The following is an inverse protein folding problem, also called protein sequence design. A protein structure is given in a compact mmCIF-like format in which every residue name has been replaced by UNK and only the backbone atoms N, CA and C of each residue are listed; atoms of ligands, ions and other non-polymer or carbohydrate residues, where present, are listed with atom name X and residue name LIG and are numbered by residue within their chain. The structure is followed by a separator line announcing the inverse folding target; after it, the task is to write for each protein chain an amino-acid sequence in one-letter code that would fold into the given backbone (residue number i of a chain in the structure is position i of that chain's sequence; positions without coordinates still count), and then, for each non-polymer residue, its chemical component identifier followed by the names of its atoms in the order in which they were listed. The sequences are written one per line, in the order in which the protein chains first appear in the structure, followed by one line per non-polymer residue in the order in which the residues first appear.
data_IF_584196702044
#
_entry.id   IF_584196702044
#
_cell.length_a   1.000
_cell.length_b   1.000
_cell.length_c   1.000
_cell.angle_alpha   90.00
_cell.angle_beta   90.00
_cell.angle_gamma   90.00
#
_symmetry.space_group_name_H-M   'P 1'
#
loop_
_entity.id
_entity.type
_entity.pdbx_description
1 polymer ?
#
# COMPACT_ATOMS: atom_id res chain seq x y z
N UNK A 1 42.29 -36.40 -26.72
CA UNK A 1 42.87 -35.34 -25.90
C UNK A 1 43.42 -33.89 -26.98
N UNK A 2 44.44 -34.56 -28.18
CA UNK A 2 45.19 -33.46 -28.98
C UNK A 2 43.98 -32.33 -29.69
N UNK A 3 43.27 -33.06 -30.29
CA UNK A 3 42.45 -32.12 -31.20
C UNK A 3 41.60 -31.12 -30.08
N UNK A 4 41.60 -31.12 -29.21
CA UNK A 4 40.44 -30.41 -28.29
C UNK A 4 41.89 -29.49 -27.76
N UNK A 5 43.28 -29.81 -27.43
CA UNK A 5 44.14 -28.69 -27.45
C UNK A 5 44.05 -27.65 -28.55
N UNK A 6 44.36 -28.33 -29.54
CA UNK A 6 43.95 -28.06 -31.09
C UNK A 6 43.24 -26.68 -30.71
N UNK A 7 42.14 -27.05 -31.23
CA UNK A 7 40.78 -26.21 -31.67
C UNK A 7 40.78 -25.35 -30.16
N UNK A 8 41.14 -25.13 -28.77
CA UNK A 8 41.51 -24.38 -27.77
C UNK A 8 42.70 -23.12 -28.20
N UNK A 9 43.65 -23.96 -28.86
CA UNK A 9 45.24 -23.10 -29.13
C UNK A 9 44.30 -21.89 -30.26
N UNK A 10 43.75 -22.69 -30.91
CA UNK A 10 43.66 -21.74 -31.96
C UNK A 10 41.74 -20.71 -31.95
N UNK A 11 41.38 -21.16 -31.27
CA UNK A 11 40.12 -20.22 -30.71
C UNK A 11 39.94 -19.86 -29.31
N UNK A 12 41.15 -19.71 -28.53
CA UNK A 12 40.76 -18.93 -27.30
C UNK A 12 40.43 -17.89 -27.33
N UNK A 13 40.68 -17.17 -28.16
CA UNK A 13 40.33 -15.33 -27.54
C UNK A 13 38.67 -15.52 -28.24
N UNK A 14 37.62 -16.64 -28.80
CA UNK A 14 36.42 -16.54 -28.77
C UNK A 14 35.95 -17.22 -27.55
N UNK A 15 36.82 -18.17 -27.07
CA UNK A 15 36.73 -18.28 -25.89
C UNK A 15 36.51 -17.55 -24.57
N UNK A 16 37.42 -16.31 -24.30
CA UNK A 16 37.70 -15.08 -23.52
C UNK A 16 36.23 -14.00 -23.85
N UNK A 17 35.21 -14.28 -25.11
CA UNK A 17 34.02 -13.84 -25.39
C UNK A 17 33.22 -14.95 -24.71
N UNK A 18 33.42 -15.69 -25.47
CA UNK A 18 31.59 -16.33 -25.32
C UNK A 18 31.50 -16.99 -23.93
N UNK A 19 32.50 -17.48 -23.09
CA UNK A 19 32.46 -18.10 -21.72
C UNK A 19 32.13 -16.37 -20.83
N UNK A 20 32.50 -15.33 -21.12
CA UNK A 20 31.49 -14.46 -19.88
C UNK A 20 30.32 -13.71 -20.52
N UNK A 21 30.39 -13.89 -22.04
CA UNK A 21 29.04 -13.62 -22.43
C UNK A 21 27.86 -14.58 -22.25
N UNK A 22 28.50 -16.19 -22.40
CA UNK A 22 27.41 -17.06 -21.12
C UNK A 22 27.27 -17.01 -19.96
N UNK A 23 28.20 -16.59 -19.23
CA UNK A 23 27.94 -16.25 -17.64
C UNK A 23 27.21 -15.05 -17.56
N UNK A 24 26.97 -14.00 -18.30
CA UNK A 24 26.59 -13.06 -17.90
C UNK A 24 25.00 -13.07 -18.21
N UNK A 25 24.35 -13.62 -19.78
CA UNK A 25 23.58 -14.07 -19.76
C UNK A 25 22.80 -14.78 -18.84
N UNK A 26 23.55 -16.80 -18.09
CA UNK A 26 22.98 -16.82 -16.67
C UNK A 26 22.69 -16.05 -15.96
N UNK A 27 23.46 -14.86 -15.46
CA UNK A 27 23.23 -14.13 -14.69
C UNK A 27 21.98 -13.17 -14.91
N UNK A 28 21.74 -12.77 -16.08
CA UNK A 28 20.06 -12.03 -16.41
C UNK A 28 19.05 -12.71 -16.47
N UNK A 29 19.59 -14.36 -16.47
CA UNK A 29 17.72 -14.83 -16.53
C UNK A 29 17.88 -15.76 -15.40
N UNK A 30 18.54 -16.01 -14.77
CA UNK A 30 18.62 -16.95 -13.62
C UNK A 30 17.63 -16.02 -12.36
N UNK A 31 16.36 -16.31 -12.36
CA UNK A 31 15.75 -15.65 -10.84
C UNK A 31 16.07 -16.28 -9.74
N UNK A 32 16.13 -15.20 -8.38
CA UNK A 32 15.91 -15.83 -6.70
C UNK A 32 14.69 -15.24 -6.46
N UNK A 33 14.46 -15.87 -4.88
CA UNK A 33 13.71 -15.43 -3.84
C UNK A 33 13.70 -14.26 -3.67
N UNK A 34 14.12 -13.07 -4.50
CA UNK A 34 14.71 -11.82 -3.63
C UNK A 34 13.72 -10.80 -4.46
N UNK A 35 13.07 -9.85 -3.51
CA UNK A 35 12.43 -8.30 -4.54
C UNK A 35 13.72 -7.46 -4.36
N UNK A 36 13.45 -6.70 -5.22
CA UNK A 36 14.47 -5.12 -5.49
C UNK A 36 13.39 -4.04 -5.13
N UNK A 37 13.23 -3.06 -3.95
CA UNK A 37 12.79 -2.13 -4.33
C UNK A 37 13.58 -1.13 -4.70
N UNK A 38 13.28 0.18 -5.78
CA UNK A 38 13.82 0.77 -6.39
C UNK A 38 12.79 2.37 -6.10
N UNK A 39 14.00 3.50 -6.06
CA UNK A 39 13.25 5.16 -5.86
C UNK A 39 11.76 4.51 -6.78
N UNK A 40 11.08 5.69 -6.40
CA UNK A 40 9.63 5.65 -7.65
C UNK A 40 9.66 7.08 -7.79
N UNK A 41 8.60 7.77 -7.45
CA UNK A 41 8.03 9.06 -7.71
C UNK A 41 7.24 9.34 -6.80
N UNK A 42 6.66 11.33 -6.79
CA UNK A 42 5.45 11.63 -6.24
C UNK A 42 4.36 11.33 -7.66
N UNK A 43 3.53 11.53 -6.41
CA UNK A 43 2.10 11.68 -7.47
C UNK A 43 1.41 12.77 -6.71
N UNK A 44 0.70 13.86 -6.32
CA UNK A 44 -0.37 14.77 -6.37
C UNK A 44 -1.65 14.15 -5.77
N UNK A 45 -2.21 13.81 -5.05
CA UNK A 45 -3.65 13.57 -4.75
C UNK A 45 -4.66 13.64 -4.86
N UNK A 46 -4.86 14.86 -5.41
CA UNK A 46 -5.80 15.78 -6.58
C UNK A 46 -6.05 15.02 -7.87
N UNK A 47 -4.77 14.49 -8.40
CA UNK A 47 -4.81 13.64 -9.58
C UNK A 47 -5.75 12.16 -9.50
N UNK A 48 -5.92 11.65 -8.13
CA UNK A 48 -6.05 10.64 -7.67
C UNK A 48 -7.61 10.36 -7.29
N UNK A 49 -7.94 11.36 -6.58
CA UNK A 49 -9.63 12.24 -6.29
C UNK A 49 -9.67 13.48 -6.60
N UNK A 50 -10.57 13.91 -6.60
CA UNK A 50 -11.02 15.36 -6.89
C UNK A 50 -12.34 15.24 -6.14
N UNK A 51 -12.59 15.88 -5.73
CA UNK A 51 -13.53 16.51 -4.59
C UNK A 51 -13.83 17.78 -4.90
N UNK A 52 -15.25 17.71 -5.51
CA UNK A 52 -16.21 18.74 -6.29
C UNK A 52 -16.23 19.67 -5.15
N UNK A 53 -15.65 20.68 -5.10
CA UNK A 53 -15.89 21.90 -4.04
C UNK A 53 -15.36 22.76 -4.69
N UNK A 54 -15.47 24.22 -3.99
CA UNK A 54 -15.02 25.29 -4.28
C UNK A 54 -13.39 25.50 -3.31
N UNK A 55 -13.99 24.80 -2.99
CA UNK A 55 -12.18 25.07 -1.88
C UNK A 55 -11.18 25.39 -2.37
N UNK A 56 -10.37 26.04 -2.82
CA UNK A 56 -9.12 26.58 -2.79
C UNK A 56 -7.81 25.97 -2.18
N UNK A 57 -6.99 25.08 -2.35
CA UNK A 57 -5.60 24.50 -1.97
C UNK A 57 -4.25 25.57 -2.26
N UNK A 58 -3.45 26.03 -1.37
CA UNK A 58 -2.93 26.87 -2.05
C UNK A 58 -1.29 25.66 -1.93
N UNK A 59 -1.27 24.71 -1.44
CA UNK A 59 -0.53 23.79 -1.52
C UNK A 59 -0.80 22.24 -1.60
N UNK A 60 -0.03 21.79 -1.37
CA UNK A 60 -0.08 20.24 -2.10
C UNK A 60 -0.04 18.84 -1.53
N UNK A 61 -1.01 17.60 -1.49
CA UNK A 61 -0.81 16.65 -0.57
C UNK A 61 -0.62 15.62 -1.87
N UNK A 62 0.75 14.86 -1.61
CA UNK A 62 1.58 13.96 -2.48
C UNK A 62 1.28 12.38 -1.94
N UNK A 63 1.86 11.23 -2.34
CA UNK A 63 1.91 10.10 -1.84
C UNK A 63 2.79 9.76 -3.08
N UNK A 64 4.46 8.85 -2.09
CA UNK A 64 5.17 8.22 -2.86
C UNK A 64 4.89 6.86 -3.29
N UNK A 65 5.21 6.78 -4.15
CA UNK A 65 5.07 5.43 -4.60
C UNK A 65 6.84 4.33 -4.94
N UNK A 66 6.94 3.41 -5.03
CA UNK A 66 8.24 2.38 -5.14
C UNK A 66 8.18 1.57 -6.25
N UNK A 67 8.90 1.27 -7.02
CA UNK A 67 9.17 0.31 -7.84
C UNK A 67 9.56 -1.10 -7.60
N UNK A 68 8.57 -2.53 -7.31
CA UNK A 68 9.12 -3.55 -7.07
C UNK A 68 9.03 -4.67 -7.96
N UNK A 69 10.97 -5.07 -7.77
CA UNK A 69 10.77 -6.39 -8.69
C UNK A 69 10.67 -7.10 -7.86
N UNK A 70 9.90 -8.24 -8.26
CA UNK A 70 9.53 -9.46 -7.27
C UNK A 70 10.32 -10.54 -8.49
N UNK A 71 11.28 -11.35 -7.91
CA UNK A 71 11.89 -12.64 -8.27
C UNK A 71 13.02 -12.03 -8.84
N UNK A 72 13.79 -11.28 -8.95
CA UNK A 72 15.00 -10.38 -9.13
C UNK A 72 16.25 -11.65 -10.08
N UNK A 73 16.44 -11.36 -10.81
CA UNK A 73 17.73 -12.32 -11.59
C UNK A 73 19.11 -12.06 -10.84
N UNK A 74 19.70 -13.08 -10.47
CA UNK A 74 21.03 -12.42 -9.86
C UNK A 74 21.55 -11.43 -10.20
N UNK A 75 21.94 -11.02 -11.73
CA UNK A 75 22.35 -9.49 -11.98
C UNK A 75 21.71 -8.45 -11.58
N UNK A 76 20.35 -8.17 -11.32
CA UNK A 76 19.94 -7.41 -10.63
C UNK A 76 19.97 -7.17 -9.09
N UNK A 77 20.07 -8.23 -8.27
CA UNK A 77 20.65 -8.44 -6.89
C UNK A 77 21.62 -7.87 -6.92
N UNK A 78 22.87 -8.45 -7.83
CA UNK A 78 24.19 -7.94 -7.74
C UNK A 78 24.40 -6.07 -7.59
N UNK A 79 23.18 -5.96 -8.55
CA UNK A 79 23.52 -4.30 -8.73
C UNK A 79 22.50 -3.21 -7.62
N UNK A 80 21.73 -4.30 -7.12
CA UNK A 80 20.91 -3.60 -6.41
C UNK A 80 21.53 -3.23 -4.68
N UNK A 81 22.20 -4.52 -4.62
CA UNK A 81 23.20 -4.69 -3.37
C UNK A 81 24.67 -3.46 -3.54
N UNK A 82 24.51 -3.04 -4.82
CA UNK A 82 25.83 -2.09 -4.86
C UNK A 82 25.30 -0.87 -5.35
N UNK A 83 23.93 -0.74 -5.21
CA UNK A 83 23.42 0.58 -5.04
C UNK A 83 22.53 1.18 -3.77
N UNK A 84 23.05 2.73 -3.77
CA UNK A 84 22.55 3.65 -3.01
C UNK A 84 21.37 4.17 -2.89
N UNK A 85 20.66 3.57 -3.60
CA UNK A 85 19.45 3.73 -4.23
C UNK A 85 18.19 2.66 -4.26
N UNK A 86 18.41 1.69 -4.30
CA UNK A 86 17.80 0.58 -4.23
C UNK A 86 18.12 -0.56 -3.04
N UNK A 87 17.01 -1.15 -2.49
CA UNK A 87 17.13 -2.22 -1.66
C UNK A 87 16.79 -3.55 -1.99
N UNK A 88 17.18 -4.60 -2.09
CA UNK A 88 17.27 -5.78 -1.87
C UNK A 88 17.31 -7.01 -0.87
N UNK A 89 16.16 -7.46 -1.02
CA UNK A 89 15.26 -8.18 0.30
C UNK A 89 14.82 -9.89 -0.08
N UNK A 90 15.12 -10.47 0.90
CA UNK A 90 14.44 -11.88 0.72
C UNK A 90 12.95 -11.58 0.90
N UNK A 91 11.89 -12.38 -0.16
CA UNK A 91 10.75 -12.34 -0.37
C UNK A 91 10.56 -13.65 0.83
N UNK A 92 9.46 -13.45 1.27
CA UNK A 92 9.02 -14.62 2.31
C UNK A 92 8.18 -15.33 1.58
N UNK A 93 8.47 -16.75 2.40
CA UNK A 93 7.96 -17.86 2.02
C UNK A 93 6.43 -17.76 1.80
N UNK A 94 5.34 -17.23 2.20
CA UNK A 94 4.17 -16.62 1.47
C UNK A 94 4.09 -15.57 0.40
N UNK A 95 5.07 -14.99 0.02
CA UNK A 95 4.74 -14.24 -1.39
C UNK A 95 5.47 -15.30 -2.33
N UNK A 96 6.28 -16.24 -2.37
CA UNK A 96 6.84 -17.06 -3.26
C UNK A 96 5.84 -17.76 -4.08
N UNK A 97 4.44 -18.33 -3.78
CA UNK A 97 3.93 -19.25 -4.60
C UNK A 97 3.09 -18.22 -5.28
N UNK A 98 2.85 -17.46 -5.17
CA UNK A 98 1.98 -16.19 -5.82
C UNK A 98 2.25 -15.93 -7.13
N UNK A 99 1.67 -15.28 -8.04
CA UNK A 99 2.25 -15.41 -9.42
C UNK A 99 2.47 -13.74 -9.13
N UNK A 100 3.24 -12.80 -10.11
CA UNK A 100 3.65 -11.48 -10.24
C UNK A 100 2.29 -10.96 -10.46
N UNK A 101 1.00 -11.73 -11.20
CA UNK A 101 -0.31 -11.13 -11.67
C UNK A 101 -0.90 -11.28 -10.67
N UNK A 102 -1.10 -12.14 -9.81
CA UNK A 102 -1.93 -12.22 -8.62
C UNK A 102 -1.11 -11.09 -7.66
N UNK A 103 0.06 -10.92 -7.29
CA UNK A 103 0.90 -9.50 -6.73
C UNK A 103 0.12 -8.61 -6.93
N UNK A 104 0.27 -8.31 -8.33
CA UNK A 104 -0.78 -7.11 -8.93
C UNK A 104 -1.85 -6.98 -8.55
N UNK A 105 -2.97 -7.82 -8.44
CA UNK A 105 -4.09 -7.58 -8.42
C UNK A 105 -4.17 -7.57 -6.57
N UNK A 106 -3.68 -8.31 -6.23
CA UNK A 106 -3.55 -7.85 -4.89
C UNK A 106 -3.14 -6.57 -4.05
N UNK A 107 -2.16 -5.99 -4.50
CA UNK A 107 -1.80 -4.56 -4.84
C UNK A 107 -3.06 -3.86 -4.90
N UNK A 108 -3.58 -3.81 -6.40
CA UNK A 108 -4.96 -2.89 -6.64
C UNK A 108 -6.12 -2.63 -5.34
N UNK A 109 -6.56 -4.53 -4.75
CA UNK A 109 -7.19 -4.55 -4.05
C UNK A 109 -6.83 -3.80 -2.65
N UNK A 110 -5.84 -3.90 -2.16
CA UNK A 110 -5.37 -2.92 -0.68
C UNK A 110 -5.54 -1.73 -1.33
N UNK A 111 -4.88 -1.14 -2.54
CA UNK A 111 -4.85 0.58 -2.87
C UNK A 111 -6.95 0.80 -2.69
N UNK A 112 -7.39 -0.09 -3.10
CA UNK A 112 -9.15 0.56 -3.53
C UNK A 112 -9.78 0.25 -1.97
N UNK A 113 -9.29 -0.77 -0.89
CA UNK A 113 -9.41 -0.74 0.25
C UNK A 113 -8.84 0.34 0.75
N UNK A 114 -7.52 1.01 0.55
CA UNK A 114 -7.13 2.45 1.33
C UNK A 114 -7.68 3.72 1.09
N UNK A 115 -8.06 3.48 -0.23
CA UNK A 115 -8.99 4.68 -1.05
C UNK A 115 -10.50 4.57 -0.09
N UNK A 116 -11.01 3.45 -0.07
CA UNK A 116 -12.25 3.59 0.42
C UNK A 116 -12.43 3.94 2.15
N UNK A 117 -11.48 3.51 2.85
CA UNK A 117 -10.76 3.82 4.46
C UNK A 117 -10.74 5.45 4.49
N UNK A 118 -9.80 5.65 3.34
CA UNK A 118 -9.24 7.28 3.14
C UNK A 118 -10.99 8.42 3.55
N UNK A 119 -11.91 8.00 2.39
CA UNK A 119 -12.96 8.36 2.04
C UNK A 119 -14.29 8.69 3.32
N UNK A 120 -14.23 7.05 3.66
CA UNK A 120 -15.06 7.04 5.07
C UNK A 120 -14.45 8.10 6.21
N UNK A 121 -12.86 7.46 6.50
CA UNK A 121 -12.46 8.63 7.53
C UNK A 121 -12.65 9.65 7.13
N UNK A 122 -12.42 10.60 6.11
CA UNK A 122 -12.28 12.03 5.95
C UNK A 122 -13.66 12.41 5.31
N UNK A 123 -14.60 12.08 5.24
CA UNK A 123 -16.40 12.70 4.59
C UNK A 123 -16.62 12.76 6.84
N UNK A 124 -16.15 11.24 6.98
CA UNK A 124 -17.03 11.26 8.70
C UNK A 124 -16.36 12.88 9.42
N UNK A 125 -14.89 12.85 9.58
CA UNK A 125 -14.33 13.90 10.13
C UNK A 125 -15.05 15.27 9.66
N UNK A 126 -15.05 15.54 8.68
CA UNK A 126 -15.34 16.59 7.70
C UNK A 126 -16.74 16.74 8.06
N UNK A 127 -17.50 15.90 8.34
CA UNK A 127 -19.40 15.72 8.47
C UNK A 127 -19.46 16.39 10.02
N UNK A 128 -18.47 16.30 10.97
CA UNK A 128 -18.89 16.74 12.39
C UNK A 128 -18.49 18.45 12.51
N UNK A 129 -17.51 19.37 11.51
CA UNK A 129 -17.85 20.56 10.79
C UNK A 129 -19.19 21.03 10.13
N UNK A 130 -19.04 20.02 8.76
CA UNK A 130 -20.20 20.68 8.53
C UNK A 130 -21.32 19.41 8.12
N UNK A 131 -22.50 19.64 8.67
CA UNK A 131 -23.34 17.91 8.61
C UNK A 131 -23.71 17.87 7.69
N UNK A 132 -23.69 18.85 6.16
CA UNK A 132 -24.29 18.46 5.08
C UNK A 132 -23.45 17.66 4.54
N UNK A 133 -22.02 17.77 5.17
CA UNK A 133 -20.63 16.26 4.27
C UNK A 133 -21.49 15.51 4.29
N UNK A 134 -21.56 14.18 3.62
CA UNK A 134 -21.93 12.82 3.65
C UNK A 134 -21.43 11.94 2.69
N UNK A 135 -21.04 10.79 3.07
CA UNK A 135 -20.37 9.87 2.06
C UNK A 135 -21.58 9.09 1.82
N UNK A 136 -22.13 8.83 0.72
CA UNK A 136 -23.18 7.34 0.14
C UNK A 136 -22.04 6.33 0.04
N UNK A 137 -21.98 5.22 1.26
CA UNK A 137 -20.80 3.89 1.24
C UNK A 137 -22.15 2.93 1.81
N UNK A 138 -21.59 1.60 1.38
CA UNK A 138 -21.45 0.62 2.13
C UNK A 138 -20.18 -0.28 2.18
N UNK A 139 -20.48 -0.79 3.61
CA UNK A 139 -19.27 -2.04 3.45
C UNK A 139 -19.69 -3.45 2.76
N UNK A 140 -19.03 -3.94 1.93
CA UNK A 140 -19.28 -5.17 1.18
C UNK A 140 -18.88 -6.60 1.90
N UNK A 141 -17.80 -6.43 2.44
CA UNK A 141 -17.04 -7.88 3.08
C UNK A 141 -15.45 -7.09 2.94
N UNK A 142 -14.76 -8.82 3.34
CA UNK A 142 -13.25 -8.62 3.14
C UNK A 142 -12.80 -9.16 2.05
N UNK A 143 -11.78 -8.39 1.15
CA UNK A 143 -10.91 -9.06 -0.24
C UNK A 143 -10.02 -9.67 0.00
N UNK A 144 -9.83 -11.04 -0.45
CA UNK A 144 -8.47 -11.63 0.29
C UNK A 144 -7.31 -11.10 -0.98
N UNK A 145 -6.20 -10.72 -0.42
CA UNK A 145 -5.13 -10.55 -0.90
C UNK A 145 -3.91 -11.41 -1.26
N UNK A 146 -4.04 -12.01 -0.20
CA UNK A 146 -3.32 -13.59 0.08
C UNK A 146 -3.85 -14.47 0.75
N UNK A 147 -3.39 -16.11 0.53
CA UNK A 147 -3.87 -17.31 0.98
C UNK A 147 -2.57 -18.01 0.49
N UNK A 148 -2.51 -19.18 1.87
CA UNK A 148 -1.64 -19.68 2.23
C UNK A 148 -1.73 -20.97 1.00
N UNK A 149 -0.29 -21.84 0.47
CA UNK A 149 -0.09 -22.59 -0.28
C UNK A 149 -1.19 -23.83 -0.96
N UNK A 150 -1.65 -24.51 0.30
CA UNK A 150 -2.56 -25.49 0.47
C UNK A 150 -4.21 -24.85 0.36
N UNK A 151 -4.28 -23.70 0.64
CA UNK A 151 -5.57 -22.85 0.85
C UNK A 151 -6.72 -22.93 -0.60
N UNK A 152 -7.76 -23.38 -0.20
CA UNK A 152 -8.93 -23.14 -1.12
C UNK A 152 -9.15 -21.97 -1.76
N UNK A 153 -8.60 -20.86 -0.88
CA UNK A 153 -9.07 -19.47 -1.23
C UNK A 153 -8.40 -19.14 -2.44
N UNK A 154 -8.38 -18.07 -2.95
CA UNK A 154 -7.67 -17.29 -4.22
C UNK A 154 -8.01 -15.67 -3.96
N UNK A 155 -7.09 -15.17 -4.63
CA UNK A 155 -7.04 -13.25 -4.63
C UNK A 155 -7.73 -13.12 -5.69
N UNK A 156 -8.43 -12.06 -4.55
CA UNK A 156 -10.04 -11.49 -5.21
C UNK A 156 -11.72 -12.17 -4.34
N UNK A 157 -11.22 -12.88 -3.96
CA UNK A 157 -12.36 -14.00 -3.36
C UNK A 157 -12.58 -12.38 -2.08
N UNK A 158 -13.98 -12.39 -2.60
CA UNK A 158 -14.54 -11.76 -1.20
C UNK A 158 -15.59 -12.34 -0.28
N UNK A 159 -15.10 -12.24 1.12
CA UNK A 159 -16.01 -13.14 2.52
C UNK A 159 -16.79 -11.97 2.22
N UNK A 160 -18.04 -12.78 1.79
CA UNK A 160 -19.47 -12.48 2.61
C UNK A 160 -20.69 -13.04 3.12
N UNK A 161 -19.56 -13.57 4.12
CA UNK A 161 -20.87 -14.06 5.74
C UNK A 161 -19.54 -15.48 6.18
N UNK A 162 -19.71 -15.68 7.47
CA UNK A 162 -19.09 -16.72 8.13
C UNK A 162 -20.33 -17.73 8.49
N UNK A 163 -20.24 -19.13 8.87
CA UNK A 163 -20.91 -19.92 9.74
C UNK A 163 -20.51 -20.36 10.85
N UNK A 164 -20.51 -20.14 11.81
CA UNK A 164 -19.95 -20.68 12.99
C UNK A 164 -20.35 -21.23 13.78
N UNK A 165 -20.12 -22.49 13.94
CA UNK A 165 -20.99 -23.36 15.05
C UNK A 165 -21.02 -22.88 16.61
N UNK A 166 -20.25 -22.46 16.94
CA UNK A 166 -20.55 -21.42 18.72
C UNK A 166 -21.48 -20.71 18.03
N UNK A 167 -22.10 -20.15 17.32
CA UNK A 167 -22.84 -19.31 16.97
C UNK A 167 -23.82 -19.67 16.62
N UNK A 168 -24.11 -21.24 15.82
CA UNK A 168 -25.19 -21.73 15.50
C UNK A 168 -25.86 -21.44 13.95
N UNK A 169 -25.27 -20.71 13.55
CA UNK A 169 -25.64 -19.78 12.27
C UNK A 169 -24.92 -19.05 11.36
N UNK A 170 -25.45 -18.45 10.28
CA UNK A 170 -24.36 -17.56 9.26
C UNK A 170 -24.79 -16.33 9.71
N UNK A 171 -23.77 -15.49 10.05
CA UNK A 171 -23.84 -14.14 9.81
C UNK A 171 -23.47 -13.53 8.52
N UNK A 172 -23.95 -12.95 7.53
CA UNK A 172 -23.93 -12.32 6.23
C UNK A 172 -23.71 -11.21 6.72
N UNK A 173 -22.55 -10.08 5.91
CA UNK A 173 -22.01 -8.88 6.15
C UNK A 173 -23.23 -7.87 5.61
N UNK A 174 -24.57 -8.01 5.22
CA UNK A 174 -25.81 -7.42 4.61
C UNK A 174 -26.29 -7.61 5.85
N UNK A 175 -26.40 -8.67 6.96
CA UNK A 175 -27.43 -8.38 7.51
C UNK A 175 -26.98 -8.17 9.22
N UNK A 176 -25.51 -8.68 9.42
CA UNK A 176 -25.05 -7.83 10.50
C UNK A 176 -23.42 -7.89 10.30
N UNK A 177 -23.22 -6.39 10.06
CA UNK A 177 -21.91 -6.09 9.96
C UNK A 177 -20.87 -5.99 11.20
N UNK A 178 -21.30 -5.79 11.92
CA UNK A 178 -20.19 -5.52 13.44
C UNK A 178 -20.13 -6.79 13.88
N UNK A 179 -21.51 -8.24 14.19
CA UNK A 179 -20.77 -9.60 14.61
C UNK A 179 -19.99 -10.08 13.18
N UNK A 180 -20.21 -9.71 12.04
CA UNK A 180 -19.55 -10.02 10.81
C UNK A 180 -17.74 -9.60 11.02
N UNK A 181 -18.06 -8.51 11.67
CA UNK A 181 -16.36 -8.40 11.52
C UNK A 181 -15.80 -9.09 12.90
N UNK A 182 -16.61 -8.79 14.17
CA UNK A 182 -16.32 -9.40 15.58
C UNK A 182 -15.83 -11.40 15.38
N UNK A 183 -16.57 -11.88 14.42
CA UNK A 183 -16.58 -13.24 14.60
C UNK A 183 -15.04 -13.46 13.10
N UNK A 184 -14.92 -12.45 12.03
CA UNK A 184 -13.84 -12.66 11.47
C UNK A 184 -12.37 -12.19 12.19
N UNK A 185 -12.59 -10.92 13.07
CA UNK A 185 -11.64 -10.94 13.61
C UNK A 185 -11.05 -11.83 14.93
N UNK A 186 -11.91 -11.55 15.80
CA UNK A 186 -12.32 -11.76 16.85
C UNK A 186 -12.22 -13.32 17.68
N UNK A 187 -12.58 -14.32 17.00
CA UNK A 187 -12.86 -15.61 17.16
C UNK A 187 -12.23 -16.76 17.36
N UNK A 188 -12.18 -17.62 17.87
CA UNK A 188 -11.48 -18.54 17.54
C UNK A 188 -12.43 -20.03 16.71
N UNK A 189 -11.61 -20.70 15.49
CA UNK A 189 -13.00 -21.13 14.69
C UNK A 189 -12.39 -22.37 14.58
N UNK A 190 -13.32 -23.03 14.47
CA UNK A 190 -13.25 -24.52 14.49
C UNK A 190 -13.41 -25.24 13.24
N UNK A 191 -13.44 -26.70 13.09
CA UNK A 191 -13.29 -27.50 11.35
C UNK A 191 -14.75 -27.40 11.29
N UNK A 192 -15.39 -27.08 11.78
CA UNK A 192 -17.05 -27.10 11.30
C UNK A 192 -17.58 -25.61 10.51
N UNK A 193 -16.51 -24.42 11.24
CA UNK A 193 -16.74 -23.35 10.38
C UNK A 193 -16.34 -23.29 9.05
N UNK A 194 -16.95 -22.05 8.40
CA UNK A 194 -16.83 -22.44 6.52
C UNK A 194 -17.12 -20.77 6.32
N UNK A 195 -16.67 -20.28 5.16
CA UNK A 195 -16.69 -19.13 4.58
C UNK A 195 -17.60 -18.98 3.64
N UNK A 196 -18.56 -17.86 3.74
CA UNK A 196 -19.25 -18.01 2.36
C UNK A 196 -18.90 -16.90 1.38
N UNK A 197 -18.09 -17.23 0.04
CA UNK A 197 -17.01 -16.09 -0.66
C UNK A 197 -18.11 -16.19 -1.74
N UNK A 198 -17.73 -14.81 -2.28
CA UNK A 198 -18.21 -14.65 -4.06
C UNK A 198 -16.72 -14.49 -4.59
N UNK A 199 -16.87 -15.43 -5.51
CA UNK A 199 -15.86 -15.68 -6.74
C UNK A 199 -16.11 -15.27 -8.20
N UNK A 200 -15.89 -14.42 -8.80
CA UNK A 200 -16.20 -13.98 -9.65
C UNK A 200 -17.56 -13.91 -9.81
N UNK A 201 -18.37 -13.26 -8.94
CA UNK A 201 -19.95 -12.95 -8.63
C UNK A 201 -20.36 -14.62 -8.46
N UNK A 202 -19.55 -15.37 -8.26
CA UNK A 202 -20.37 -17.29 -7.85
C UNK A 202 -20.27 -17.18 -6.38
N UNK A 203 -21.03 -17.48 -5.95
CA UNK A 203 -21.31 -17.90 -4.39
C UNK A 203 -20.54 -19.15 -4.16
N UNK A 204 -20.02 -19.67 -3.21
CA UNK A 204 -19.23 -20.80 -2.42
C UNK A 204 -19.11 -20.44 -1.25
N UNK A 205 -19.09 -22.02 -0.56
CA UNK A 205 -18.58 -22.39 0.57
C UNK A 205 -16.92 -22.67 0.77
N UNK A 206 -16.47 -21.91 1.10
CA UNK A 206 -15.14 -22.11 1.72
C UNK A 206 -14.91 -22.84 3.18
N UNK A 207 -14.62 -24.10 3.23
CA UNK A 207 -14.36 -24.61 4.94
C UNK A 207 -12.82 -23.97 5.51
N UNK A 208 -12.94 -23.89 6.41
CA UNK A 208 -12.60 -23.64 7.72
C UNK A 208 -11.16 -24.77 7.85
N UNK A 209 -10.39 -24.85 7.54
CA UNK A 209 -8.97 -25.85 7.86
C UNK A 209 -8.07 -25.35 8.20
N UNK A 210 -7.99 -25.33 9.83
CA UNK A 210 -6.85 -24.83 10.79
C UNK A 210 -5.64 -25.00 10.53
N UNK A 211 -4.66 -23.98 9.73
CA UNK A 211 -3.33 -23.53 9.52
C UNK A 211 -3.28 -24.51 7.49
N UNK A 212 -4.20 -24.41 7.51
CA UNK A 212 -4.47 -24.55 5.63
C UNK A 212 -5.29 -23.66 4.73
N UNK A 213 -6.10 -23.23 5.78
CA UNK A 213 -6.81 -21.77 4.79
C UNK A 213 -6.14 -20.56 5.23
N UNK A 214 -4.99 -20.31 5.56
CA UNK A 214 -4.55 -19.38 6.13
C UNK A 214 -4.72 -17.95 5.05
N UNK A 215 -5.00 -17.07 5.45
CA UNK A 215 -5.65 -15.51 4.22
C UNK A 215 -4.97 -13.95 5.07
N UNK A 216 -4.63 -13.26 4.14
CA UNK A 216 -5.14 -11.54 4.57
C UNK A 216 -6.00 -11.28 3.69
N UNK A 217 -6.95 -10.69 4.09
CA UNK A 217 -7.90 -9.93 3.58
C UNK A 217 -8.14 -8.26 3.93
N UNK A 218 -8.48 -7.51 3.00
CA UNK A 218 -8.80 -5.84 3.35
C UNK A 218 -10.24 -5.74 2.80
N UNK A 219 -10.76 -4.93 4.03
CA UNK A 219 -12.42 -4.22 3.46
C UNK A 219 -12.31 -3.50 2.90
N UNK A 220 -13.68 -3.67 1.77
CA UNK A 220 -14.05 -3.53 0.73
C UNK A 220 -15.35 -2.41 0.80
N UNK A 221 -15.91 -1.16 0.44
CA UNK A 221 -16.37 -0.81 -0.20
C UNK A 221 -17.10 -0.30 -1.21
N UNK A 222 -18.26 -0.56 -1.26
CA UNK A 222 -18.95 0.67 -2.54
C UNK A 222 -19.41 1.54 -2.30
N UNK A 223 -19.37 2.88 -2.77
CA UNK A 223 -19.25 4.17 -2.84
C UNK A 223 -20.33 4.52 -4.16
N UNK A 224 -21.20 5.22 -3.70
CA UNK A 224 -21.99 6.31 -4.31
C UNK A 224 -21.34 7.72 -4.55
N UNK A 225 -20.66 8.10 -5.70
CA UNK A 225 -19.87 9.39 -5.64
C UNK A 225 -20.96 10.38 -6.18
N UNK A 226 -22.02 10.45 -6.86
CA UNK A 226 -23.06 11.26 -7.53
C UNK A 226 -24.12 11.75 -5.67
N UNK A 227 -24.27 10.81 -5.25
CA UNK A 227 -25.39 10.31 -4.25
C UNK A 227 -24.71 11.38 -2.94
N UNK A 228 -22.55 11.14 -2.81
CA UNK A 228 -22.22 11.87 -2.16
C UNK A 228 -22.35 13.53 -1.91
N UNK A 229 -22.29 13.90 -0.69
CA UNK A 229 -22.34 15.84 -0.92
C UNK A 229 -20.90 15.88 0.04
N UNK A 230 -19.90 16.63 -0.58
CA UNK A 230 -19.95 17.00 -2.13
C UNK A 230 -19.38 15.73 -2.93
N UNK A 231 -19.81 15.82 -3.99
CA UNK A 231 -19.36 15.01 -5.01
C UNK A 231 -18.51 14.74 -5.24
N UNK A 232 -17.76 13.29 -5.57
CA UNK A 232 -16.00 12.94 -6.25
C UNK A 232 -15.77 12.50 -7.56
N UNK A 233 -14.67 12.50 -7.90
CA UNK A 233 -14.14 11.52 -9.02
C UNK A 233 -13.04 10.75 -8.65
N UNK A 234 -13.15 9.72 -8.91
CA UNK A 234 -11.66 8.59 -8.20
C UNK A 234 -11.04 8.27 -9.99
N UNK A 235 -9.67 8.80 -10.23
CA UNK A 235 -9.01 8.54 -11.32
C UNK A 235 -8.66 6.77 -11.47
N UNK A 236 -8.71 6.23 -12.66
CA UNK A 236 -7.91 5.26 -12.27
C UNK A 236 -6.96 5.40 -12.90
N UNK A 237 -5.59 4.41 -11.66
CA UNK A 237 -4.10 4.48 -12.49
C UNK A 237 -3.53 2.65 -11.97
N UNK A 238 -2.40 3.01 -11.88
CA UNK A 238 -1.50 1.50 -11.97
C UNK A 238 -0.97 1.29 -10.59
N UNK A 239 -0.95 2.25 -9.39
CA UNK A 239 -0.48 2.43 -8.20
C UNK A 239 -1.06 1.52 -7.36
N UNK A 240 -0.44 0.49 -6.81
CA UNK A 240 -0.78 -0.70 -5.74
C UNK A 240 -0.12 -0.90 -4.58
N UNK A 241 -0.92 -1.16 -3.50
CA UNK A 241 -0.86 -0.86 -1.84
C UNK A 241 -1.11 -0.09 -1.02
N UNK A 242 -1.53 -0.02 0.41
CA UNK A 242 -2.31 0.95 0.85
C UNK A 242 -1.20 1.91 1.36
N UNK A 243 0.20 1.83 1.34
CA UNK A 243 0.76 3.11 1.77
C UNK A 243 0.67 4.83 1.90
N UNK A 244 -0.32 5.23 1.10
CA UNK A 244 -0.85 6.33 0.77
C UNK A 244 -2.06 6.83 1.62
N UNK A 245 -2.41 5.75 2.08
CA UNK A 245 -3.49 5.88 2.63
C UNK A 245 -3.98 6.96 3.91
N UNK A 246 -3.02 7.23 4.46
CA UNK A 246 -2.94 8.54 5.26
C UNK A 246 -2.88 9.87 4.48
N UNK A 247 -2.07 10.51 3.33
CA UNK A 247 -1.90 11.37 2.60
C UNK A 247 -3.51 11.22 1.69
N UNK A 248 -3.70 10.00 1.56
CA UNK A 248 -5.34 9.91 1.08
C UNK A 248 -6.17 10.66 1.83
N UNK A 249 -6.58 10.08 2.79
CA UNK A 249 -7.35 10.85 3.75
C UNK A 249 -7.05 12.55 4.36
N UNK A 250 -5.93 13.01 4.34
CA UNK A 250 -5.73 14.29 4.78
C UNK A 250 -5.89 15.16 3.34
N UNK A 251 -5.35 14.64 2.18
CA UNK A 251 -6.30 15.07 1.18
C UNK A 251 -7.50 15.42 0.50
N UNK A 252 -7.96 14.48 0.99
CA UNK A 252 -9.89 14.26 0.60
C UNK A 252 -10.01 15.11 1.68
N UNK A 253 -9.95 15.49 3.21
CA UNK A 253 -10.32 16.24 4.08
C UNK A 253 -10.06 17.40 3.87
N UNK A 254 -8.81 17.49 3.57
CA UNK A 254 -8.66 19.51 3.13
C UNK A 254 -9.62 19.60 1.92
N UNK A 255 -9.51 18.86 1.11
CA UNK A 255 -10.60 19.03 0.08
C UNK A 255 -12.29 19.49 0.28
N UNK A 256 -12.28 19.03 1.45
CA UNK A 256 -14.07 18.69 1.81
C UNK A 256 -13.70 19.92 3.10
N UNK A 257 -13.15 20.83 3.86
CA UNK A 257 -12.79 21.62 4.96
C UNK A 257 -12.88 22.89 3.87
N UNK A 258 -13.24 24.05 4.61
CA UNK A 258 -12.66 25.54 4.32
C UNK A 258 -11.32 26.08 4.44
N UNK A 259 -10.90 25.76 5.81
CA UNK A 259 -9.95 25.62 6.19
C UNK A 259 -8.62 24.88 4.87
N UNK A 260 -7.63 25.67 4.84
CA UNK A 260 -6.27 24.80 3.78
C UNK A 260 -5.31 24.07 4.80
N UNK A 261 -5.17 23.40 5.12
CA UNK A 261 -4.46 22.62 6.25
C UNK A 261 -2.79 22.45 5.59
N UNK A 262 -2.96 22.73 4.30
CA UNK A 262 -1.28 23.37 3.58
C UNK A 262 -0.82 23.83 3.87
N UNK A 263 -1.18 25.04 4.00
CA UNK A 263 -0.53 26.50 4.10
C UNK A 263 0.38 27.18 3.44
N UNK A 264 0.22 26.77 2.02
CA UNK A 264 0.96 26.64 0.95
C UNK A 264 1.93 25.85 0.88
N UNK A 265 1.84 24.63 1.80
CA UNK A 265 3.40 23.71 1.92
C UNK A 265 3.26 22.74 0.76
N UNK A 266 4.10 22.13 0.63
CA UNK A 266 4.37 20.60 -0.23
C UNK A 266 4.29 19.49 0.66
N UNK A 267 3.30 18.90 1.19
CA UNK A 267 3.43 17.76 2.40
C UNK A 267 3.57 16.39 1.06
N UNK A 268 4.47 15.83 1.57
CA UNK A 268 4.74 14.42 1.39
C UNK A 268 4.58 13.27 2.51
N UNK A 269 4.26 12.18 2.31
CA UNK A 269 4.60 11.15 3.78
C UNK A 269 3.77 9.67 3.25
N UNK A 270 3.64 9.07 4.08
CA UNK A 270 3.26 7.29 4.18
C UNK A 270 2.72 6.77 5.35
N UNK A 271 1.94 5.68 5.17
CA UNK A 271 1.12 5.61 5.98
C UNK A 271 -0.07 4.59 5.61
N UNK A 272 0.19 3.33 6.36
CA UNK A 272 -1.64 2.78 6.03
C UNK A 272 -2.49 3.46 6.56
N UNK A 273 -3.91 3.34 6.81
CA UNK A 273 -5.00 4.24 7.19
C UNK A 273 -6.02 3.11 7.38
N UNK A 274 -6.48 2.88 8.69
CA UNK A 274 -7.28 2.03 9.18
C UNK A 274 -8.75 3.28 9.17
N UNK A 275 -10.08 2.83 9.60
CA UNK A 275 -11.44 3.32 9.23
C UNK A 275 -11.53 4.49 10.56
N UNK A 276 -11.14 3.99 11.82
CA UNK A 276 -10.52 4.32 13.04
C UNK A 276 -9.26 5.68 13.65
N UNK A 277 -8.55 5.96 12.19
CA UNK A 277 -7.76 6.83 11.81
C UNK A 277 -6.46 6.18 12.28
N UNK A 278 -6.28 4.93 13.11
CA UNK A 278 -4.64 4.55 13.28
C UNK A 278 -3.91 4.56 11.40
N UNK A 279 -2.74 4.86 12.02
CA UNK A 279 -1.56 4.81 10.46
C UNK A 279 -0.76 3.71 10.92
N UNK A 280 -0.67 2.84 10.07
CA UNK A 280 -0.10 1.34 10.30
C UNK A 280 1.23 1.65 9.13
N UNK A 281 2.27 0.57 9.57
CA UNK A 281 3.66 0.29 9.27
C UNK A 281 3.56 0.45 7.47
N UNK A 282 4.72 0.68 6.79
CA UNK A 282 4.78 0.25 5.22
C UNK A 282 6.12 -0.33 5.05
N UNK A 283 6.62 -0.63 3.64
CA UNK A 283 7.44 -1.24 2.95
C UNK A 283 7.90 0.09 2.15
N UNK A 284 9.83 0.39 2.01
CA UNK A 284 10.42 1.11 1.10
C UNK A 284 10.46 2.19 1.70
N UNK A 285 10.83 2.53 3.08
CA UNK A 285 10.68 3.87 3.69
C UNK A 285 12.26 4.51 3.65
N UNK A 286 13.06 3.89 3.45
CA UNK A 286 14.40 4.35 2.40
C UNK A 286 14.73 5.34 0.81
N UNK A 287 13.67 4.23 0.43
CA UNK A 287 13.85 4.79 -0.90
C UNK A 287 12.69 5.83 -1.13
N UNK A 288 11.44 6.05 -0.43
CA UNK A 288 10.73 7.08 -0.11
C UNK A 288 11.30 8.64 0.27
N UNK A 289 11.94 8.26 1.26
CA UNK A 289 12.83 9.88 2.01
C UNK A 289 13.76 10.48 0.95
N UNK A 290 14.06 9.73 0.33
CA UNK A 290 15.00 10.58 -1.03
C UNK A 290 14.28 10.75 -1.82
N UNK A 291 13.54 10.33 -2.42
CA UNK A 291 12.08 10.52 -3.30
C UNK A 291 11.48 11.91 -3.02
N UNK A 292 11.14 12.02 -1.67
CA UNK A 292 10.35 13.32 -1.45
C UNK A 292 11.82 14.63 -1.20
N UNK A 293 12.72 14.12 -0.46
CA UNK A 293 13.72 15.40 -0.65
C UNK A 293 13.97 15.69 -2.01
N UNK A 294 14.39 14.75 -2.80
CA UNK A 294 14.56 15.44 -4.39
C UNK A 294 13.19 16.14 -5.10
N UNK A 295 11.97 16.02 -4.97
CA UNK A 295 10.90 16.69 -4.85
C UNK A 295 11.06 18.05 -4.55
N UNK A 296 11.19 18.04 -3.40
CA UNK A 296 11.57 18.97 -2.69
C UNK A 296 9.97 19.41 -1.83
N UNK A 297 9.83 18.42 -1.03
CA UNK A 297 8.79 18.52 -0.17
C UNK A 297 8.87 19.11 1.15
N UNK A 298 7.78 20.12 1.85
CA UNK A 298 8.63 20.61 2.66
C UNK A 298 8.69 19.80 4.09
N UNK A 299 7.03 18.96 3.93
CA UNK A 299 6.99 17.64 5.29
C UNK A 299 6.89 16.72 4.80
N UNK A 300 7.37 15.65 5.24
CA UNK A 300 7.29 14.16 5.19
C UNK A 300 6.34 13.47 6.34
N UNK A 301 5.21 13.11 6.44
CA UNK A 301 5.02 12.17 7.57
C UNK A 301 5.43 10.74 7.46
N UNK A 302 5.96 10.43 8.74
CA UNK A 302 6.19 8.84 8.71
C UNK A 302 5.19 8.38 10.15
N UNK A 303 5.22 6.95 9.25
CA UNK A 303 4.38 6.61 10.58
C UNK A 303 4.96 5.88 11.43
N UNK A 304 4.87 6.04 12.90
CA UNK A 304 5.44 5.60 13.91
C UNK A 304 6.49 4.32 14.30
N UNK A 305 5.83 3.36 13.52
CA UNK A 305 6.70 1.70 12.96
C UNK A 305 7.79 2.15 12.57
N UNK A 306 7.81 2.88 11.41
CA UNK A 306 8.69 3.21 10.60
C UNK A 306 9.93 4.36 10.86
N UNK A 307 9.53 5.18 11.91
CA UNK A 307 10.23 6.51 12.17
C UNK A 307 12.04 5.74 12.37
N UNK A 308 12.42 4.69 12.36
CA UNK A 308 13.58 4.90 13.12
C UNK A 308 14.57 4.48 11.53
N UNK A 309 13.30 3.85 10.86
CA UNK A 309 14.14 3.53 9.18
C UNK A 309 14.15 4.45 8.70
N UNK A 310 13.24 5.65 8.71
CA UNK A 310 13.11 6.63 8.27
C UNK A 310 14.30 8.01 8.54
N UNK A 311 14.45 8.08 10.01
CA UNK A 311 15.41 8.89 10.17
C UNK A 311 16.82 8.12 10.02
N UNK A 312 17.21 6.90 9.85
CA UNK A 312 18.54 6.45 9.15
C UNK A 312 18.34 7.08 7.68
N UNK A 313 17.21 7.10 6.63
CA UNK A 313 17.59 7.67 5.51
C UNK A 313 17.64 9.30 5.29
N UNK A 314 16.37 9.85 6.04
CA UNK A 314 16.62 11.50 6.39
C UNK A 314 17.85 11.58 6.75
N UNK A 315 19.02 11.14 7.53
CA UNK A 315 20.12 11.46 8.16
C UNK A 315 21.02 11.23 6.90
N UNK A 316 21.25 10.79 6.03
CA UNK A 316 21.90 11.01 4.77
C UNK A 316 21.77 11.76 3.36
N UNK A 317 20.46 12.39 3.58
CA UNK A 317 20.12 13.81 3.16
C UNK A 317 21.39 14.51 2.78
N UNK A 318 21.65 15.29 1.72
CA UNK A 318 22.89 16.64 1.68
C UNK A 318 22.18 17.89 2.38
N UNK A 319 21.03 18.05 3.33
CA UNK A 319 20.44 18.65 3.89
C UNK A 319 19.24 18.69 4.42
N UNK A 320 18.93 19.25 5.24
CA UNK A 320 17.81 18.57 6.43
C UNK A 320 16.48 19.69 6.15
N UNK A 321 16.14 20.23 5.13
CA UNK A 321 15.22 21.49 5.36
C UNK A 321 13.94 20.45 5.36
N UNK A 322 13.30 19.43 4.57
CA UNK A 322 12.37 19.00 4.84
C UNK A 322 11.92 18.23 6.26
N UNK A 323 10.84 18.41 6.80
CA UNK A 323 10.73 18.61 8.76
C UNK A 323 10.36 17.00 7.94
N UNK A 324 10.70 15.71 8.97
CA UNK A 324 10.18 14.61 8.96
C UNK A 324 9.44 14.39 10.55
N UNK A 325 7.88 14.47 10.78
CA UNK A 325 7.09 14.03 11.35
C UNK A 325 6.89 12.79 11.87
N UNK A 326 6.68 12.30 12.95
CA UNK A 326 5.98 11.12 13.51
C UNK A 326 5.05 11.44 13.85
N UNK A 327 4.02 10.38 13.50
CA UNK A 327 2.70 10.66 13.21
C UNK A 327 1.93 8.47 13.69
N UNK A 328 1.12 8.38 14.54
CA UNK A 328 0.85 7.36 15.37
C UNK A 328 -1.07 7.08 14.32
N UNK A 329 -1.54 8.53 14.17
CA UNK A 329 -2.86 7.92 14.11
C UNK A 329 -3.05 9.56 13.22
N UNK A 330 -4.12 9.62 12.09
CA UNK A 330 -4.82 11.28 11.41
C UNK A 330 -4.91 11.99 11.99
N UNK A 331 -5.01 11.94 13.02
CA UNK A 331 -5.27 13.16 14.24
C UNK A 331 -3.92 13.87 14.70
N UNK A 332 -2.79 13.25 14.69
CA UNK A 332 -1.66 13.48 15.00
C UNK A 332 -1.20 14.33 14.02
N UNK A 333 -1.29 14.07 12.53
CA UNK A 333 -0.77 14.87 11.23
C UNK A 333 -2.25 15.86 11.58
N UNK A 334 -3.32 16.03 11.72
CA UNK A 334 -4.48 16.90 11.60
C UNK A 334 -3.60 17.82 12.75
N UNK A 335 -3.49 17.74 14.09
CA UNK A 335 -3.42 18.37 14.60
C UNK A 335 -2.30 19.40 14.13
N UNK A 336 -1.13 18.45 14.17
CA UNK A 336 0.41 19.30 13.40
C UNK A 336 -0.11 20.13 12.23
N UNK A 337 -1.18 20.09 11.26
CA UNK A 337 -1.39 20.89 10.44
C UNK A 337 -1.47 22.14 11.17
N UNK A 338 -3.08 21.79 12.14
CA UNK A 338 -3.79 23.05 12.12
C UNK A 338 -2.39 23.73 13.24
N UNK A 339 -1.91 23.24 14.23
CA UNK A 339 -0.97 24.55 15.46
C UNK A 339 0.21 23.76 15.45
N UNK A 340 0.75 22.78 14.71
CA UNK A 340 2.28 22.18 15.04
C UNK A 340 2.89 22.63 14.11
N UNK A 341 2.83 23.02 12.64
CA UNK A 341 3.51 23.56 11.91
C UNK A 341 4.13 24.83 12.01
N UNK A 342 3.29 25.99 12.70
CA UNK A 342 4.03 27.24 13.10
C UNK A 342 5.43 27.41 14.08
N UNK A 343 5.51 26.19 14.71
CA UNK A 343 7.04 26.28 14.98
C UNK A 343 7.69 25.66 14.40
N UNK A 344 7.61 24.87 13.18
CA UNK A 344 8.37 25.00 12.22
C UNK A 344 9.01 25.63 11.31
N UNK A 345 7.68 26.05 10.61
CA UNK A 345 8.01 26.89 9.39
C UNK A 345 7.66 28.32 9.60
N UNK A 346 7.03 29.17 11.09
CA UNK A 346 6.06 29.93 11.63
C UNK A 346 5.08 30.60 11.56
N UNK A 347 4.26 31.57 12.22
CA UNK A 347 3.02 31.95 11.88
C UNK A 347 2.69 32.78 10.03
N UNK A 348 2.42 32.28 9.50
CA UNK A 348 1.97 33.57 8.66
C UNK A 348 1.31 34.70 9.41
N UNK A 349 1.85 35.82 8.89
CA UNK A 349 1.27 37.06 9.67
C UNK A 349 0.53 38.01 8.17
#
# INVERSE_FOLDING_TARGET
MDILKFYFKKFWVLFLFIIPSLVFFFLCVIRTNRAIILKGDTTLFTSVINIHTENEQKGSFSTIYVYNVEKATLFQNFIAEHSSISESYEMSATSTHISGMESYHAGKIQYNSSIGNALVLAYSEASKEDPSIKLDYRFIGYQITYYGPNSSFRIGDLIKGIYSKAFGSVVMVDEDMDLYKEILTSYERCDEDYFIISRNGTMMNIPYIKNVNTFNAYGIYEYNSIKSNPTFEVSSNLIGGPSGGLLQTLSIYNQLVKEDLTHGLRIAGTGTISPNGNVGIIGGIKEKIPTAFDDKMDIFFCAKGNIEEAKEAYNRLPNQNMKLIEIETFYDALNYLKEGYKNDFGSEE
#
